data_IF_021830823213
#
_entry.id   IF_021830823213
#
_cell.length_a   1.000
_cell.length_b   1.000
_cell.length_c   1.000
_cell.angle_alpha   90.00
_cell.angle_beta   90.00
_cell.angle_gamma   90.00
#
_symmetry.space_group_name_H-M   'P 1'
#
loop_
_entity.id
_entity.type
_entity.pdbx_description
1 polymer ?
#
# COMPACT_ATOMS: atom_id res chain seq x y z
N UNK A 1 28.95 -34.49 19.44
CA UNK A 1 28.96 -33.40 18.19
C UNK A 1 28.00 -32.44 18.43
N UNK A 2 28.56 -30.97 18.63
CA UNK A 2 27.45 -30.01 18.24
C UNK A 2 27.21 -29.19 16.98
N UNK A 3 26.28 -29.82 16.25
CA UNK A 3 25.90 -28.88 14.87
C UNK A 3 25.56 -26.80 15.32
N UNK A 4 26.69 -26.30 14.93
CA UNK A 4 26.59 -25.26 15.06
C UNK A 4 26.24 -24.71 13.66
N UNK A 5 24.48 -24.20 13.62
CA UNK A 5 24.59 -23.62 12.07
C UNK A 5 24.64 -22.12 12.01
N UNK A 6 25.45 -21.78 11.88
CA UNK A 6 25.83 -20.20 11.47
C UNK A 6 24.89 -19.82 10.01
N UNK A 7 23.77 -18.84 10.82
CA UNK A 7 22.78 -18.78 9.94
C UNK A 7 24.12 -17.07 9.34
N UNK A 8 24.57 -17.58 7.71
CA UNK A 8 25.03 -16.83 7.06
C UNK A 8 23.88 -15.62 6.47
N UNK A 9 23.87 -14.38 6.45
CA UNK A 9 22.50 -13.99 5.80
C UNK A 9 23.30 -13.26 4.36
N UNK A 10 22.60 -13.51 3.41
CA UNK A 10 22.24 -13.15 2.10
C UNK A 10 22.35 -11.62 1.83
N UNK A 11 23.53 -11.42 1.01
CA UNK A 11 23.02 -9.27 1.16
C UNK A 11 22.15 -9.44 -0.01
N UNK A 12 21.21 -9.16 0.74
CA UNK A 12 19.39 -8.44 -0.13
C UNK A 12 19.94 -7.46 -1.50
N UNK A 13 19.38 -8.34 -2.83
CA UNK A 13 19.78 -8.06 -3.89
C UNK A 13 19.67 -6.48 -4.11
N UNK A 14 20.69 -5.83 -4.62
CA UNK A 14 21.33 -4.11 -5.00
C UNK A 14 19.64 -4.14 -5.90
N UNK A 15 18.90 -3.49 -5.65
CA UNK A 15 17.53 -2.86 -6.46
C UNK A 15 17.98 -1.25 -6.60
N UNK A 16 17.79 -1.20 -7.93
CA UNK A 16 17.59 0.78 -7.95
C UNK A 16 16.25 1.17 -7.86
N UNK A 17 16.55 1.98 -6.74
CA UNK A 17 15.67 2.91 -6.52
C UNK A 17 15.39 4.02 -7.19
N UNK A 18 14.54 3.69 -8.20
CA UNK A 18 14.13 5.34 -8.82
C UNK A 18 13.16 6.23 -8.07
N UNK A 19 14.11 7.06 -7.43
CA UNK A 19 13.19 8.15 -6.36
C UNK A 19 12.10 9.05 -7.64
N UNK A 20 11.51 9.76 -6.33
CA UNK A 20 10.93 10.29 -7.33
C UNK A 20 11.10 12.07 -7.21
N UNK A 21 12.19 12.50 -6.61
CA UNK A 21 13.20 13.56 -6.79
C UNK A 21 13.02 14.40 -7.73
N UNK A 22 13.55 13.53 -8.81
CA UNK A 22 13.28 14.52 -10.56
C UNK A 22 12.24 14.15 -11.24
N UNK A 23 11.24 13.68 -11.01
CA UNK A 23 9.45 13.83 -11.18
C UNK A 23 9.10 15.14 -10.09
N UNK A 24 9.48 15.47 -8.89
CA UNK A 24 9.23 16.64 -7.96
C UNK A 24 9.59 17.38 -8.73
N UNK A 25 10.77 17.85 -8.81
CA UNK A 25 11.70 19.04 -9.52
C UNK A 25 10.58 19.29 -10.53
N UNK A 26 10.75 18.82 -11.58
CA UNK A 26 10.17 18.28 -12.73
C UNK A 26 8.86 18.87 -13.36
N UNK A 27 7.67 18.32 -11.98
CA UNK A 27 6.17 18.71 -12.46
C UNK A 27 5.89 18.92 -11.12
N UNK A 28 6.32 19.33 -10.06
CA UNK A 28 5.57 19.51 -8.54
C UNK A 28 6.08 20.63 -8.07
N UNK A 29 7.66 21.48 -8.54
CA UNK A 29 8.61 22.44 -7.75
C UNK A 29 9.27 21.75 -6.60
N UNK A 30 9.01 21.03 -5.72
CA UNK A 30 9.81 20.49 -4.79
C UNK A 30 8.96 19.39 -4.11
N UNK A 31 9.55 18.46 -3.06
CA UNK A 31 9.06 17.23 -2.34
C UNK A 31 7.93 17.55 -1.91
N UNK A 32 7.63 19.27 -0.96
CA UNK A 32 6.90 18.78 -0.47
C UNK A 32 5.37 19.62 -1.10
N UNK A 33 5.51 20.51 -2.35
CA UNK A 33 4.61 20.63 -3.21
C UNK A 33 3.59 19.10 -3.42
N UNK A 34 4.47 18.06 -4.11
CA UNK A 34 3.97 16.72 -4.42
C UNK A 34 3.90 16.36 -3.19
N UNK A 35 4.29 16.49 -2.04
CA UNK A 35 3.53 15.77 -0.86
C UNK A 35 2.10 16.63 -0.69
N UNK A 36 1.85 17.74 -0.68
CA UNK A 36 0.52 18.46 -0.66
C UNK A 36 -0.48 18.06 -1.67
N UNK A 37 0.02 17.92 -3.06
CA UNK A 37 -0.63 17.38 -4.10
C UNK A 37 -1.24 15.70 -3.88
N UNK A 38 -0.31 14.78 -3.46
CA UNK A 38 -0.41 13.39 -3.24
C UNK A 38 -1.71 14.05 -1.80
N UNK A 39 -1.86 14.54 -1.10
CA UNK A 39 -2.62 14.54 0.00
C UNK A 39 -4.45 14.95 -0.58
N UNK A 40 -3.93 16.26 -1.60
CA UNK A 40 -5.31 16.55 -2.29
C UNK A 40 -5.67 15.89 -3.63
N UNK A 41 -4.46 14.76 -4.39
CA UNK A 41 -5.37 13.49 -5.15
C UNK A 41 -6.47 12.67 -4.25
N UNK A 42 -5.83 12.39 -2.83
CA UNK A 42 -6.24 11.01 -1.88
C UNK A 42 -7.62 11.82 -1.71
N UNK A 43 -7.94 12.94 -1.00
CA UNK A 43 -8.77 13.68 -0.64
C UNK A 43 -10.15 12.94 -1.54
N UNK A 44 -9.47 13.29 -3.16
CA UNK A 44 -10.93 13.12 -4.21
C UNK A 44 -10.85 11.90 -4.82
N UNK A 45 -10.13 11.36 -4.40
CA UNK A 45 -10.06 9.74 -4.98
C UNK A 45 -11.68 8.65 -4.42
N UNK A 46 -12.55 7.83 -5.21
CA UNK A 46 -13.62 7.70 -4.51
C UNK A 46 -13.04 6.39 -3.56
N UNK A 47 -12.96 6.80 -2.31
CA UNK A 47 -12.49 6.11 -1.60
C UNK A 47 -13.26 6.25 -0.42
N UNK A 48 -13.49 5.27 1.04
CA UNK A 48 -14.07 5.58 1.98
C UNK A 48 -12.85 6.13 2.87
N UNK A 49 -13.69 7.50 3.78
CA UNK A 49 -12.56 8.16 4.23
C UNK A 49 -11.87 7.74 5.54
N UNK A 50 -12.53 6.45 6.06
CA UNK A 50 -11.15 5.76 6.87
C UNK A 50 -10.40 4.97 6.14
N UNK A 51 -10.62 4.55 5.02
CA UNK A 51 -9.07 4.16 3.84
C UNK A 51 -8.35 5.17 3.76
N UNK A 52 -9.23 6.65 3.80
CA UNK A 52 -8.16 7.75 2.82
C UNK A 52 -7.01 7.97 4.58
N UNK A 53 -8.04 8.16 5.42
CA UNK A 53 -7.13 8.27 6.69
C UNK A 53 -5.84 7.70 7.06
N UNK A 54 -6.23 6.19 7.18
CA UNK A 54 -5.07 5.19 6.96
C UNK A 54 -3.95 5.24 6.39
N UNK A 55 -4.75 5.77 4.50
CA UNK A 55 -3.42 6.22 3.81
C UNK A 55 -2.78 7.06 4.21
N UNK A 56 -3.25 8.57 4.44
CA UNK A 56 -2.85 9.79 4.80
C UNK A 56 -1.78 9.58 6.28
N UNK A 57 -2.01 8.66 6.95
CA UNK A 57 -1.40 8.25 8.69
C UNK A 57 -0.08 7.87 7.88
N UNK A 58 -0.28 6.62 7.00
CA UNK A 58 0.87 5.31 7.09
C UNK A 58 2.15 6.32 5.47
N UNK A 59 1.04 7.49 5.30
CA UNK A 59 2.35 7.82 4.00
C UNK A 59 3.47 8.45 4.55
N UNK A 60 4.81 8.17 4.25
CA UNK A 60 5.88 8.75 4.79
C UNK A 60 6.51 9.20 3.59
N UNK A 61 7.12 10.33 3.47
CA UNK A 61 8.24 10.34 2.54
C UNK A 61 10.00 10.14 3.53
N UNK A 62 10.63 9.58 2.64
CA UNK A 62 12.10 9.33 3.26
C UNK A 62 12.99 9.89 2.03
N UNK A 63 14.42 9.71 2.04
CA UNK A 63 15.48 10.17 1.30
C UNK A 63 16.37 8.21 1.75
N UNK A 64 17.00 7.61 0.59
CA UNK A 64 17.38 7.13 0.73
C UNK A 64 18.97 7.21 -0.38
N UNK A 65 20.02 7.78 0.47
CA UNK A 65 21.03 8.77 -0.29
C UNK A 65 20.91 9.30 -0.67
N UNK A 66 20.78 9.86 -2.10
CA UNK A 66 20.43 10.93 -2.84
C UNK A 66 19.38 10.73 -3.51
N UNK A 67 18.29 10.29 -3.42
CA UNK A 67 17.06 9.79 -3.55
C UNK A 67 15.79 9.88 -2.50
N UNK A 68 14.77 11.07 -2.90
CA UNK A 68 13.51 11.01 -2.38
C UNK A 68 12.58 10.14 -2.85
N UNK A 69 12.43 9.23 -1.74
CA UNK A 69 10.73 7.78 -2.44
C UNK A 69 10.14 8.20 -1.27
N UNK A 70 8.57 8.18 -1.62
CA UNK A 70 7.51 8.06 -0.95
C UNK A 70 7.12 6.11 -0.68
N UNK A 71 6.64 5.59 0.64
CA UNK A 71 6.13 4.83 0.54
C UNK A 71 4.51 5.34 1.28
N UNK A 72 3.74 4.42 0.66
CA UNK A 72 2.41 4.40 1.35
C UNK A 72 2.18 2.88 1.50
N UNK A 73 1.33 3.10 2.51
CA UNK A 73 1.43 1.78 3.41
C UNK A 73 -0.59 1.54 3.67
N UNK A 74 -1.45 0.69 3.40
CA UNK A 74 -2.77 0.54 3.98
C UNK A 74 -2.37 -1.08 4.78
N UNK A 75 -3.15 -0.62 5.93
CA UNK A 75 -3.24 -2.03 7.00
C UNK A 75 -4.87 -2.54 6.64
N UNK A 76 -5.07 -3.64 6.59
CA UNK A 76 -6.17 -4.82 6.32
C UNK A 76 -7.45 -3.79 7.77
N UNK A 77 -8.37 -3.27 7.31
CA UNK A 77 -9.75 -3.29 8.66
C UNK A 77 -10.38 -4.53 8.51
N UNK A 78 -10.91 -4.40 9.50
CA UNK A 78 -12.21 -5.26 9.92
C UNK A 78 -13.46 -5.22 8.68
N UNK A 79 -13.61 -4.02 7.77
CA UNK A 79 -14.21 -4.36 6.66
C UNK A 79 -13.55 -4.50 5.62
N UNK A 80 -13.87 -4.69 4.38
CA UNK A 80 -13.17 -4.86 3.01
C UNK A 80 -13.50 -3.30 2.56
N UNK A 81 -12.56 -2.40 1.93
CA UNK A 81 -12.35 -0.90 1.65
C UNK A 81 -12.68 -1.32 -0.41
N UNK A 82 -13.53 -0.24 -0.31
CA UNK A 82 -14.13 -0.07 -1.65
C UNK A 82 -13.63 0.69 -2.32
N UNK A 83 -13.58 0.82 -3.42
CA UNK A 83 -13.12 1.81 -4.50
C UNK A 83 -14.64 1.80 -5.43
N UNK A 84 -15.30 3.64 -5.38
CA UNK A 84 -16.38 3.46 -6.27
C UNK A 84 -17.44 2.94 -5.83
N UNK A 85 -17.50 2.32 -4.43
CA UNK A 85 -18.78 1.39 -3.94
C UNK A 85 -18.24 0.04 -4.53
N UNK A 86 -17.25 -0.46 -5.11
CA UNK A 86 -17.05 -1.64 -5.83
C UNK A 86 -15.95 -2.20 -5.21
N UNK A 87 -15.73 -3.28 -4.98
CA UNK A 87 -14.56 -4.46 -4.11
C UNK A 87 -13.41 -5.19 -4.94
N UNK A 88 -12.41 -4.47 -5.16
CA UNK A 88 -11.26 -5.27 -6.37
C UNK A 88 -10.34 -6.04 -5.37
N UNK A 89 -10.04 -7.22 -5.91
CA UNK A 89 -9.06 -8.12 -5.32
C UNK A 89 -7.65 -8.43 -5.71
N UNK A 90 -6.50 -7.92 -4.80
CA UNK A 90 -5.10 -8.29 -5.03
C UNK A 90 -4.86 -9.65 -5.46
N UNK A 91 -4.24 -10.02 -6.13
CA UNK A 91 -3.63 -11.56 -6.82
C UNK A 91 -2.05 -11.54 -7.37
N UNK A 92 -1.59 -11.20 -5.29
CA UNK A 92 0.19 -11.24 -5.78
C UNK A 92 0.38 -9.75 -5.86
N UNK A 93 0.84 -9.29 -7.56
CA UNK A 93 1.81 -8.22 -7.42
C UNK A 93 0.66 -7.26 -8.62
N UNK A 94 -0.75 -8.02 -8.94
CA UNK A 94 -1.68 -7.23 -9.62
C UNK A 94 -2.66 -7.08 -8.68
N UNK A 95 -4.04 -6.50 -9.50
CA UNK A 95 -5.29 -6.58 -9.19
C UNK A 95 -5.97 -6.71 -10.14
N UNK A 96 -7.37 -7.57 -9.75
CA UNK A 96 -8.16 -8.09 -10.98
C UNK A 96 -8.76 -6.84 -11.51
N UNK A 97 -9.03 -6.14 -12.75
CA UNK A 97 -9.30 -5.47 -13.41
C UNK A 97 -10.77 -5.05 -13.20
N UNK A 98 -11.52 -6.76 -12.88
CA UNK A 98 -13.21 -6.71 -12.58
C UNK A 98 -13.33 -6.45 -11.00
N UNK A 99 -14.37 -5.64 -10.59
CA UNK A 99 -14.71 -6.13 -9.56
C UNK A 99 -15.98 -7.27 -9.04
N UNK A 100 -15.72 -7.38 -7.79
CA UNK A 100 -16.42 -8.41 -7.32
C UNK A 100 -17.60 -8.50 -7.43
N UNK A 101 -18.27 -9.61 -8.90
CA UNK A 101 -20.18 -9.99 -9.04
C UNK A 101 -20.75 -9.40 -7.87
N UNK A 102 -21.49 -8.78 -7.84
CA UNK A 102 -23.02 -8.45 -6.64
C UNK A 102 -23.30 -9.80 -5.98
N UNK A 103 -23.22 -10.94 -7.01
CA UNK A 103 -23.72 -12.02 -6.51
C UNK A 103 -23.05 -12.83 -5.03
N UNK A 104 -21.97 -12.25 -5.79
CA UNK A 104 -20.37 -13.19 -4.58
C UNK A 104 -20.11 -12.12 -3.72
N UNK A 105 -20.83 -11.15 -3.39
CA UNK A 105 -20.35 -10.23 -2.34
C UNK A 105 -20.38 -10.45 -0.95
N UNK A 106 -21.16 -11.30 -0.54
CA UNK A 106 -22.09 -11.72 0.85
C UNK A 106 -20.34 -12.85 0.89
N UNK A 107 -20.03 -13.96 0.14
CA UNK A 107 -19.49 -15.01 0.23
C UNK A 107 -17.86 -14.38 0.33
N UNK A 108 -17.58 -13.57 -0.47
CA UNK A 108 -16.56 -12.50 -0.32
C UNK A 108 -16.47 -12.06 1.16
N UNK A 109 -17.28 -11.48 1.86
CA UNK A 109 -17.16 -10.87 3.08
C UNK A 109 -17.18 -11.94 4.50
N UNK A 110 -17.41 -13.05 4.14
CA UNK A 110 -16.88 -14.09 4.55
C UNK A 110 -15.68 -14.39 4.79
N UNK A 111 -15.55 -15.02 3.89
CA UNK A 111 -13.85 -15.19 3.52
C UNK A 111 -12.96 -14.27 3.99
N UNK A 112 -13.44 -12.78 3.43
CA UNK A 112 -12.65 -11.65 4.29
C UNK A 112 -12.17 -11.79 5.82
N UNK A 113 -13.84 -12.03 6.13
CA UNK A 113 -13.44 -11.90 7.68
C UNK A 113 -12.87 -12.85 8.49
N UNK A 114 -12.64 -14.08 8.01
CA UNK A 114 -12.17 -15.17 8.04
C UNK A 114 -11.00 -15.26 8.21
N UNK A 115 -9.66 -14.69 7.05
CA UNK A 115 -8.54 -14.24 6.86
C UNK A 115 -8.21 -13.12 7.88
N UNK A 116 -8.81 -11.99 8.15
CA UNK A 116 -8.53 -11.39 9.63
C UNK A 116 -8.53 -11.41 10.40
N UNK A 117 -8.99 -12.89 10.83
CA UNK A 117 -8.92 -13.65 12.05
C UNK A 117 -8.36 -14.16 11.89
N UNK A 118 -7.57 -14.43 11.42
CA UNK A 118 -6.38 -15.64 11.24
C UNK A 118 -5.09 -15.22 11.27
N UNK A 119 -5.11 -13.56 10.43
CA UNK A 119 -3.87 -13.31 10.63
C UNK A 119 -4.32 -11.62 10.96
N UNK A 120 -4.15 -11.64 12.09
CA UNK A 120 -4.25 -10.26 13.01
C UNK A 120 -2.94 -9.47 12.65
N UNK A 121 -3.31 -8.48 12.02
CA UNK A 121 -2.00 -7.71 11.56
C UNK A 121 -1.51 -6.91 13.26
N UNK A 122 -0.57 -7.16 13.94
CA UNK A 122 -0.26 -6.35 15.21
C UNK A 122 0.64 -5.87 14.80
#
# INVERSE_FOLDING_TARGET
>A
MQNNLSINGVPVQSFYITGIGSETEKYHKDIDAYQQKLQQTLDKEPIDEETTRLIQRNVFFSKYHDKDFVVMKIIRGEQPSEYNGEIFVRKIANTDPSPIDKKDIYKFHIEFSEQSKRYPYN
#
